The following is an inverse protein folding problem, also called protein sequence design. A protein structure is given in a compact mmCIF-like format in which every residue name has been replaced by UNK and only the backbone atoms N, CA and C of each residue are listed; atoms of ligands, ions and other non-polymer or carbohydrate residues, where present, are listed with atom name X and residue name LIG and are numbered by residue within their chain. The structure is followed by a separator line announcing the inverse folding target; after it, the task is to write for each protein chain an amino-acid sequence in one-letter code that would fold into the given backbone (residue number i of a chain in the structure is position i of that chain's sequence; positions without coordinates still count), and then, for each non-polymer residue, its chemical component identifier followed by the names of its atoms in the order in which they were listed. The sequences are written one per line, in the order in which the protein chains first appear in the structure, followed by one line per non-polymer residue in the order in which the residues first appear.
data_IF_241248738229
#
_entry.id   IF_241248738229
#
_cell.length_a   1.000
_cell.length_b   1.000
_cell.length_c   1.000
_cell.angle_alpha   90.00
_cell.angle_beta   90.00
_cell.angle_gamma   90.00
#
_symmetry.space_group_name_H-M   'P 1'
#
loop_
_entity.id
_entity.type
_entity.pdbx_description
1 polymer ?
#
# COMPACT_ATOMS: atom_id res chain seq x y z
N UNK A 1 5.92 -16.04 -13.82
CA UNK A 1 4.50 -16.35 -12.95
C UNK A 1 3.64 -16.57 -13.03
N UNK A 2 2.73 -17.19 -12.65
CA UNK A 2 1.20 -16.96 -13.23
C UNK A 2 0.08 -16.04 -12.03
N UNK A 3 -0.28 -15.04 -12.19
CA UNK A 3 -0.85 -14.50 -11.11
C UNK A 3 -2.29 -15.08 -11.10
N UNK A 4 -2.66 -15.84 -9.61
CA UNK A 4 -3.86 -16.66 -9.04
C UNK A 4 -4.51 -15.79 -8.12
N UNK A 5 -5.72 -15.41 -8.23
CA UNK A 5 -6.40 -14.04 -7.89
C UNK A 5 -7.25 -15.32 -6.25
N UNK A 6 -6.92 -15.02 -5.40
CA UNK A 6 -8.20 -15.83 -4.01
C UNK A 6 -8.93 -14.80 -3.93
N UNK A 7 -10.55 -14.62 -4.27
CA UNK A 7 -11.77 -13.74 -3.88
C UNK A 7 -11.89 -14.04 -2.45
N UNK A 8 -12.24 -13.54 -2.08
CA UNK A 8 -12.56 -13.84 -0.05
C UNK A 8 -13.76 -13.08 -0.07
N UNK A 9 -15.33 -14.03 0.39
CA UNK A 9 -15.78 -13.55 1.38
C UNK A 9 -16.70 -14.17 2.35
N UNK A 10 -16.64 -13.83 3.31
CA UNK A 10 -17.36 -14.56 4.80
C UNK A 10 -16.18 -15.51 5.35
N UNK A 11 -16.69 -15.34 6.70
CA UNK A 11 -15.27 -15.48 7.60
C UNK A 11 -15.01 -17.16 8.47
N UNK A 12 -15.92 -17.86 8.65
CA UNK A 12 -15.43 -19.27 8.99
C UNK A 12 -15.34 -20.31 8.11
N UNK A 13 -15.57 -20.47 6.71
CA UNK A 13 -14.45 -21.40 6.23
C UNK A 13 -13.88 -20.49 5.34
N UNK A 14 -12.88 -20.23 5.61
CA UNK A 14 -12.38 -19.35 4.78
C UNK A 14 -11.00 -18.88 5.42
N UNK A 15 -10.55 -18.99 6.22
CA UNK A 15 -9.12 -19.63 7.74
C UNK A 15 -8.17 -20.57 6.55
N UNK A 16 -9.43 -21.28 6.86
CA UNK A 16 -9.00 -22.87 6.47
C UNK A 16 -8.80 -22.89 5.00
N UNK A 17 -9.69 -22.44 4.32
CA UNK A 17 -9.22 -22.28 2.74
C UNK A 17 -7.97 -21.22 2.38
N UNK A 18 -7.53 -20.13 3.04
CA UNK A 18 -6.89 -19.59 3.01
C UNK A 18 -5.07 -19.72 2.76
N UNK A 19 -5.45 -20.65 4.46
CA UNK A 19 -4.27 -21.28 4.97
C UNK A 19 -3.97 -22.95 4.16
N UNK A 20 -5.23 -23.52 3.49
CA UNK A 20 -4.49 -24.79 2.65
C UNK A 20 -4.45 -23.88 0.92
N UNK A 21 -4.75 -23.23 0.59
CA UNK A 21 -4.24 -22.03 -0.83
C UNK A 21 -2.99 -21.58 -0.62
N UNK A 22 -2.40 -20.85 0.36
CA UNK A 22 -0.81 -20.67 0.63
C UNK A 22 -0.10 -21.96 1.30
N UNK A 23 -0.02 -22.64 1.89
CA UNK A 23 0.37 -24.01 1.94
C UNK A 23 0.58 -24.96 0.55
N UNK A 24 -0.63 -24.98 -0.06
CA UNK A 24 -0.55 -25.28 -1.35
C UNK A 24 0.51 -24.71 -2.51
N UNK A 25 0.55 -23.45 -2.83
CA UNK A 25 1.45 -22.74 -3.23
C UNK A 25 2.77 -22.60 -2.83
N UNK A 26 2.70 -22.43 -1.73
CA UNK A 26 4.45 -22.68 -1.09
C UNK A 26 5.03 -24.13 -1.34
N UNK A 27 4.17 -25.25 -0.96
CA UNK A 27 4.83 -26.47 -1.36
C UNK A 27 4.85 -26.51 -2.78
N UNK A 28 4.45 -25.80 -3.71
CA UNK A 28 4.79 -26.41 -5.25
C UNK A 28 5.86 -25.08 -5.73
N UNK A 29 5.71 -23.75 -4.83
CA UNK A 29 7.12 -23.56 -5.04
C UNK A 29 7.44 -22.90 -3.66
N UNK A 30 8.79 -22.53 -3.16
CA UNK A 30 8.96 -22.28 -1.79
C UNK A 30 8.97 -20.75 -2.18
N UNK A 31 9.35 -19.79 -3.58
CA UNK A 31 9.91 -18.72 -3.46
C UNK A 31 8.31 -17.67 -4.27
N UNK A 32 7.22 -18.43 -3.54
CA UNK A 32 5.57 -17.36 -3.96
C UNK A 32 5.78 -16.40 -3.35
N UNK A 33 4.95 -15.42 -4.05
CA UNK A 33 4.57 -14.38 -3.48
C UNK A 33 3.51 -13.90 -3.36
N UNK A 34 3.19 -13.17 -2.27
CA UNK A 34 1.37 -13.37 -1.72
C UNK A 34 1.03 -11.71 -1.40
N UNK A 35 0.24 -10.92 -2.11
CA UNK A 35 -0.18 -9.45 -1.93
C UNK A 35 -1.25 -9.49 -1.40
N UNK A 36 -1.45 -8.70 0.05
CA UNK A 36 -2.62 -8.39 0.85
C UNK A 36 -3.31 -7.31 0.38
N UNK A 37 -4.21 -6.88 -0.35
CA UNK A 37 -4.33 -5.70 -0.69
C UNK A 37 -5.47 -4.97 0.11
N UNK A 38 -5.83 -4.04 0.69
CA UNK A 38 -6.40 -3.23 1.65
C UNK A 38 -6.40 -4.37 2.89
N UNK A 39 -5.19 -4.14 3.43
CA UNK A 39 -5.05 -4.61 4.98
C UNK A 39 -5.45 -4.06 6.00
N UNK A 40 -6.17 -2.92 6.05
CA UNK A 40 -6.59 -2.18 7.29
C UNK A 40 -8.03 -2.11 7.43
N UNK A 41 -8.83 -2.93 6.10
CA UNK A 41 -10.37 -3.59 6.19
C UNK A 41 -10.45 -5.37 6.19
N UNK A 42 -9.17 -5.62 6.43
CA UNK A 42 -9.64 -7.26 6.37
C UNK A 42 -9.80 -7.54 7.73
N UNK A 43 -10.57 -8.50 7.76
CA UNK A 43 -11.09 -8.92 9.55
C UNK A 43 -9.69 -9.62 10.37
N UNK A 44 -9.89 -9.37 11.35
CA UNK A 44 -8.51 -9.86 12.03
C UNK A 44 -8.39 -11.48 12.03
N UNK A 45 -9.90 -12.59 11.93
CA UNK A 45 -9.45 -13.80 12.61
C UNK A 45 -8.53 -14.12 11.04
N UNK A 46 -8.63 -13.28 9.79
CA UNK A 46 -7.71 -13.87 8.79
C UNK A 46 -6.48 -13.50 9.15
N UNK A 47 -6.32 -12.18 9.57
CA UNK A 47 -4.87 -11.63 10.09
C UNK A 47 -4.29 -13.11 11.01
N UNK A 48 -5.26 -13.42 12.03
CA UNK A 48 -4.97 -14.60 12.78
C UNK A 48 -4.22 -15.62 12.16
N UNK A 49 -5.16 -16.18 11.03
CA UNK A 49 -4.80 -17.34 10.29
C UNK A 49 -3.50 -17.53 9.65
N UNK A 50 -3.23 -16.38 8.89
CA UNK A 50 -1.96 -16.20 7.96
C UNK A 50 -0.33 -15.84 9.13
N UNK A 51 -0.74 -15.48 10.21
CA UNK A 51 0.24 -15.20 11.20
C UNK A 51 1.48 -17.03 11.45
N UNK A 52 0.86 -17.91 11.59
CA UNK A 52 2.57 -19.16 11.58
C UNK A 52 2.86 -18.84 10.21
N UNK A 53 2.63 -18.61 9.14
CA UNK A 53 3.64 -18.15 7.74
C UNK A 53 4.48 -17.22 7.79
N UNK A 54 4.25 -15.96 8.71
CA UNK A 54 5.04 -15.01 8.84
C UNK A 54 5.84 -15.23 10.21
N UNK A 55 5.51 -16.08 11.12
CA UNK A 55 6.50 -16.60 11.98
C UNK A 55 7.72 -17.17 11.56
N UNK A 56 8.71 -17.39 12.62
CA UNK A 56 10.40 -17.53 12.36
C UNK A 56 10.75 -18.95 12.29
N UNK A 57 9.61 -19.65 12.33
CA UNK A 57 9.57 -21.23 12.33
C UNK A 57 10.55 -21.91 11.46
N UNK A 58 10.75 -22.66 11.53
CA UNK A 58 11.91 -23.49 10.33
C UNK A 58 10.90 -24.28 9.33
N UNK A 59 9.59 -24.92 9.81
CA UNK A 59 8.74 -25.32 9.04
C UNK A 59 7.00 -25.17 9.68
N UNK A 60 6.26 -25.19 9.41
CA UNK A 60 5.07 -25.26 9.42
C UNK A 60 4.19 -26.15 8.41
N UNK A 61 3.38 -27.27 9.05
CA UNK A 61 3.33 -28.71 8.72
C UNK A 61 4.14 -28.70 8.04
N UNK A 62 5.28 -29.50 8.38
CA UNK A 62 6.54 -29.47 7.06
C UNK A 62 6.95 -28.81 5.95
N UNK A 63 6.19 -27.76 5.89
CA UNK A 63 6.27 -26.49 4.75
C UNK A 63 7.16 -25.51 5.47
N UNK A 64 8.35 -24.91 4.02
CA UNK A 64 9.06 -24.21 4.93
C UNK A 64 9.02 -22.49 3.77
N UNK A 65 8.32 -21.79 5.09
CA UNK A 65 8.07 -20.43 4.32
C UNK A 65 8.85 -19.24 4.41
N UNK A 66 9.78 -19.20 4.60
CA UNK A 66 11.29 -18.65 4.97
C UNK A 66 12.06 -17.89 3.55
N UNK A 67 11.24 -18.62 2.08
CA UNK A 67 11.63 -18.04 1.33
C UNK A 67 10.72 -17.31 0.38
N UNK A 68 9.25 -17.50 1.06
CA UNK A 68 8.08 -16.82 0.45
C UNK A 68 7.77 -15.09 0.89
N UNK A 69 7.49 -14.45 0.22
CA UNK A 69 7.06 -13.23 0.00
C UNK A 69 6.00 -12.34 0.54
N UNK A 70 5.75 -12.10 1.43
CA UNK A 70 4.46 -11.68 1.65
C UNK A 70 4.28 -9.90 1.67
N UNK A 71 3.42 -9.51 0.93
CA UNK A 71 3.29 -7.81 0.92
C UNK A 71 1.71 -7.71 1.12
N UNK A 72 2.01 -6.52 2.34
CA UNK A 72 0.42 -5.66 2.79
C UNK A 72 0.74 -4.64 2.15
N UNK A 73 -0.41 -3.82 1.35
CA UNK A 73 -1.17 -2.96 1.44
C UNK A 73 -1.94 -2.00 2.47
N UNK A 74 -1.72 -1.04 2.89
CA UNK A 74 -2.87 -0.44 3.64
C UNK A 74 -2.83 1.20 3.52
N UNK A 75 -3.88 1.76 3.57
CA UNK A 75 -3.83 3.09 3.45
C UNK A 75 -4.06 4.01 4.99
N UNK A 76 -3.62 3.04 6.07
CA UNK A 76 -3.54 2.93 7.44
C UNK A 76 -2.79 4.47 7.58
N UNK A 77 -2.55 5.29 8.97
CA UNK A 77 -1.41 6.44 8.87
C UNK A 77 -1.16 7.02 7.81
N UNK A 78 -2.06 7.12 6.33
CA UNK A 78 -1.79 8.05 5.28
C UNK A 78 -1.79 9.49 5.81
N UNK A 79 -3.16 9.87 6.84
CA UNK A 79 -3.11 10.93 7.05
C UNK A 79 -2.03 11.90 7.93
N UNK A 80 -1.26 11.22 8.61
CA UNK A 80 0.16 11.69 9.64
C UNK A 80 1.08 11.67 8.80
N UNK A 81 1.53 10.61 7.60
CA UNK A 81 2.52 10.43 6.34
C UNK A 81 2.34 11.97 6.05
N UNK A 82 0.99 12.46 5.56
CA UNK A 82 0.56 13.84 4.89
C UNK A 82 0.75 14.72 5.53
N UNK A 83 0.54 14.65 6.68
CA UNK A 83 0.64 16.04 7.49
C UNK A 83 2.26 15.99 7.68
N UNK A 84 3.35 15.03 8.43
CA UNK A 84 4.26 15.44 7.74
C UNK A 84 5.14 15.79 6.62
N UNK A 85 4.48 15.31 5.66
CA UNK A 85 5.16 15.85 4.71
C UNK A 85 4.57 17.21 4.26
N UNK A 86 3.64 17.82 4.91
CA UNK A 86 2.98 19.30 4.88
C UNK A 86 3.75 20.06 5.14
N UNK A 87 4.16 19.32 6.92
CA UNK A 87 5.21 20.41 7.94
C UNK A 87 6.19 20.63 7.18
N UNK A 88 6.90 19.29 6.55
CA UNK A 88 8.43 19.65 6.20
C UNK A 88 8.48 20.96 4.73
N UNK A 89 7.27 20.49 3.75
CA UNK A 89 6.92 21.54 2.57
C UNK A 89 6.72 23.56 3.15
N UNK A 90 5.77 22.91 3.98
CA UNK A 90 5.56 24.26 5.02
C UNK A 90 6.84 25.29 5.54
N UNK A 91 7.88 24.14 6.20
CA UNK A 91 9.19 25.21 6.36
C UNK A 91 9.86 25.01 5.73
N UNK A 92 9.56 24.82 3.88
CA UNK A 92 10.70 25.35 3.33
C UNK A 92 11.72 24.23 2.96
N UNK A 93 11.81 23.29 3.33
CA UNK A 93 12.40 22.11 3.09
C UNK A 93 11.53 21.11 1.79
N UNK A 94 12.93 19.94 1.56
CA UNK A 94 12.36 19.18 0.01
C UNK A 94 12.43 17.96 0.89
N UNK A 95 10.84 17.88 -0.41
CA UNK A 95 10.64 16.24 0.25
C UNK A 95 11.50 15.09 0.28
N UNK A 96 12.23 15.56 -0.49
CA UNK A 96 13.74 14.12 -0.57
C UNK A 96 14.20 14.59 0.74
N UNK A 97 14.16 15.54 1.75
CA UNK A 97 14.46 15.47 2.91
C UNK A 97 14.17 14.51 4.16
N UNK A 98 12.80 13.86 3.74
CA UNK A 98 11.94 13.81 4.83
C UNK A 98 12.50 12.11 4.89
N UNK A 99 12.76 11.52 6.48
CA UNK A 99 13.30 10.24 6.34
C UNK A 99 12.46 9.55 7.06
N UNK A 100 12.94 8.01 7.00
CA UNK A 100 12.32 7.18 7.84
C UNK A 100 11.44 7.28 9.41
N UNK A 101 13.00 7.96 10.10
CA UNK A 101 12.42 8.62 11.47
C UNK A 101 11.57 9.42 11.68
N UNK A 102 11.60 10.28 10.42
CA UNK A 102 10.28 11.49 10.54
C UNK A 102 8.72 11.05 10.49
N UNK A 103 8.69 9.87 10.03
CA UNK A 103 7.90 8.70 9.92
C UNK A 103 6.99 7.78 10.44
N UNK A 104 8.49 7.55 11.66
CA UNK A 104 7.75 6.51 12.67
C UNK A 104 6.25 6.78 13.61
N UNK A 105 5.99 8.15 13.87
CA UNK A 105 5.21 8.17 14.44
C UNK A 105 3.68 8.36 13.70
N UNK A 106 3.92 8.57 12.13
CA UNK A 106 2.82 7.76 11.83
C UNK A 106 2.58 6.31 11.39
N UNK A 107 3.55 5.70 11.08
CA UNK A 107 3.74 4.32 10.96
C UNK A 107 3.74 3.99 12.23
N UNK A 108 3.67 4.15 13.34
CA UNK A 108 3.10 3.74 14.74
C UNK A 108 1.74 4.14 15.19
N UNK A 109 1.13 4.64 14.54
CA UNK A 109 -0.64 5.30 14.48
C UNK A 109 -1.07 4.51 13.75
N UNK A 110 -0.59 3.97 12.33
CA UNK A 110 -1.49 3.60 11.23
C UNK A 110 -0.90 2.28 11.23
N UNK A 111 -0.40 1.52 11.98
CA UNK A 111 0.22 0.34 12.41
C UNK A 111 0.16 0.03 13.60
N UNK A 112 0.53 1.32 14.62
CA UNK A 112 0.55 0.58 16.16
C UNK A 112 -0.72 1.22 17.04
N UNK A 113 -2.08 2.05 16.59
CA UNK A 113 -2.48 2.81 17.99
C UNK A 113 -4.01 2.44 17.57
N UNK A 114 -4.54 1.56 16.67
CA UNK A 114 -5.80 1.26 16.33
C UNK A 114 -6.33 0.46 16.96
N UNK A 115 -6.73 0.04 18.38
CA UNK A 115 -7.78 -0.78 19.00
C UNK A 115 -8.60 -1.54 18.19
N UNK A 116 -8.96 -0.77 17.03
CA UNK A 116 -10.07 -2.01 15.85
C UNK A 116 -9.22 -1.87 14.53
N UNK A 117 -8.07 -1.89 14.42
CA UNK A 117 -7.28 -2.33 13.68
C UNK A 117 -6.60 -3.87 13.69
N UNK A 118 -7.24 -4.51 12.62
CA UNK A 118 -6.75 -6.30 12.97
C UNK A 118 -5.11 -6.56 12.75
N UNK A 119 -4.31 -5.34 12.34
CA UNK A 119 -3.07 -5.96 12.57
C UNK A 119 -2.46 -5.99 14.19
N UNK A 120 -3.65 -4.71 15.29
CA UNK A 120 -3.07 -4.87 16.40
C UNK A 120 -3.73 -6.54 17.08
N UNK A 121 -5.18 -6.67 16.62
CA UNK A 121 -5.62 -7.39 17.54
C UNK A 121 -5.24 -8.92 17.64
N UNK A 122 -3.98 -9.01 16.15
CA UNK A 122 -3.44 -10.27 16.23
C UNK A 122 -2.24 -10.30 16.61
N UNK A 123 -2.13 -9.51 17.02
CA UNK A 123 0.05 -9.15 17.50
C UNK A 123 0.87 -9.76 16.14
N UNK A 124 0.71 -9.59 14.77
CA UNK A 124 1.46 -9.39 14.37
C UNK A 124 2.78 -8.52 14.39
N UNK A 125 2.46 -7.00 14.94
CA UNK A 125 3.39 -6.48 15.38
C UNK A 125 3.87 -6.27 16.33
N UNK A 126 3.20 -7.03 17.55
CA UNK A 126 3.58 -7.41 19.29
C UNK A 126 5.26 -8.51 18.90
N UNK A 127 5.23 -9.48 17.53
CA UNK A 127 6.01 -10.27 17.50
C UNK A 127 7.24 -9.74 16.88
N UNK A 128 7.01 -8.30 16.19
CA UNK A 128 7.94 -7.84 15.03
C UNK A 128 7.79 -8.82 13.48
N UNK A 129 6.42 -9.39 13.33
CA UNK A 129 6.84 -9.96 12.18
C UNK A 129 6.82 -9.37 10.86
N UNK A 130 6.68 -8.10 10.62
CA UNK A 130 7.16 -7.38 9.23
C UNK A 130 8.43 -6.58 9.34
N UNK A 131 9.02 -7.10 8.52
CA UNK A 131 10.62 -6.71 8.43
C UNK A 131 10.87 -5.52 8.03
N UNK A 132 9.93 -4.82 7.20
CA UNK A 132 9.96 -3.00 6.81
C UNK A 132 8.95 -3.08 6.25
N UNK A 133 8.66 -1.39 7.08
CA UNK A 133 7.88 -0.42 6.91
C UNK A 133 8.31 0.75 5.17
N UNK A 134 7.14 0.19 4.73
CA UNK A 134 7.68 1.44 2.92
C UNK A 134 6.82 2.21 3.10
N UNK A 135 6.47 3.64 3.78
CA UNK A 135 5.63 4.83 3.45
C UNK A 135 5.61 5.06 1.98
N UNK A 136 4.09 5.35 1.67
CA UNK A 136 4.57 6.22 0.42
C UNK A 136 4.14 7.84 0.56
N UNK A 137 4.78 8.38 0.61
CA UNK A 137 4.24 10.11 0.98
C UNK A 137 2.90 10.53 -0.51
N UNK A 138 2.71 11.34 -0.03
CA UNK A 138 1.59 12.02 -0.82
C UNK A 138 2.34 12.75 -2.36
N UNK A 139 1.14 12.54 -3.42
CA UNK A 139 1.74 12.70 -4.86
C UNK A 139 1.64 14.71 -5.01
N UNK A 140 2.49 14.94 -5.66
CA UNK A 140 2.89 16.90 -5.66
C UNK A 140 2.06 16.85 -7.43
N UNK A 141 1.95 17.62 -7.41
CA UNK A 141 1.03 18.49 -8.95
C UNK A 141 2.18 17.67 -9.91
N UNK A 142 4.15 17.98 -9.78
CA UNK A 142 4.70 17.40 -10.52
C UNK A 142 4.78 16.31 -11.15
N UNK A 143 4.56 15.02 -9.97
CA UNK A 143 4.07 14.01 -9.89
C UNK A 143 2.75 13.61 -10.77
N UNK A 144 1.82 14.21 -10.50
CA UNK A 144 0.46 14.18 -11.43
C UNK A 144 0.97 14.84 -13.11
N UNK A 145 1.48 15.94 -13.35
CA UNK A 145 2.21 15.69 -14.64
C UNK A 145 2.73 14.54 -15.36
N UNK A 146 3.74 13.69 -14.07
CA UNK A 146 4.77 12.54 -14.94
C UNK A 146 3.71 11.68 -15.13
N UNK A 147 2.65 11.33 -14.28
CA UNK A 147 1.72 10.13 -14.12
C UNK A 147 0.75 10.95 -16.02
N UNK A 148 0.45 11.70 -16.13
CA UNK A 148 -0.40 11.91 -17.52
C UNK A 148 0.68 11.35 -18.32
N UNK A 149 1.59 12.21 -18.37
CA UNK A 149 2.60 11.61 -19.63
C UNK A 149 3.00 9.86 -19.49
N UNK A 150 2.65 9.30 -18.53
CA UNK A 150 3.20 8.19 -18.58
C UNK A 150 1.99 7.29 -19.07
N UNK A 151 0.98 7.94 -18.92
CA UNK A 151 -0.08 7.23 -19.10
C UNK A 151 -0.95 7.63 -20.99
N UNK A 152 -0.26 8.78 -21.07
CA UNK A 152 -0.10 8.63 -22.52
C UNK A 152 0.90 8.17 -23.52
N UNK A 153 1.48 7.96 -23.33
CA UNK A 153 2.87 6.92 -23.67
C UNK A 153 2.13 5.58 -23.48
N UNK A 154 1.74 5.08 -22.63
CA UNK A 154 0.90 3.63 -22.27
C UNK A 154 -0.21 3.38 -23.39
N UNK A 155 -0.97 4.48 -23.98
CA UNK A 155 -1.38 4.46 -25.41
C UNK A 155 -1.52 4.94 -26.95
N UNK A 156 0.18 4.82 -26.49
CA UNK A 156 0.78 5.17 -27.69
C UNK A 156 0.40 7.00 -28.64
N UNK A 157 -0.07 7.57 -27.53
CA UNK A 157 -0.13 9.26 -28.07
C UNK A 157 0.89 9.84 -27.86
N UNK A 158 1.23 10.95 -28.70
CA UNK A 158 2.16 11.51 -28.52
C UNK A 158 1.87 12.56 -27.29
N UNK A 159 2.74 12.80 -26.36
CA UNK A 159 2.80 13.70 -25.56
C UNK A 159 2.52 15.22 -26.11
N UNK A 160 1.19 15.70 -25.31
CA UNK A 160 0.79 16.64 -25.75
C UNK A 160 1.14 17.71 -24.17
N UNK A 161 2.06 18.78 -23.89
CA UNK A 161 2.37 19.27 -22.53
C UNK A 161 1.07 20.29 -22.09
N UNK A 162 0.00 20.72 -23.33
CA UNK A 162 -0.70 21.35 -22.65
C UNK A 162 -2.35 20.77 -22.20
N UNK A 163 -2.28 19.37 -22.60
CA UNK A 163 -3.27 18.58 -22.59
C UNK A 163 -2.36 17.95 -20.96
N UNK A 164 -0.96 17.59 -20.81
CA UNK A 164 -0.78 17.02 -19.59
C UNK A 164 -1.28 18.38 -17.99
N UNK A 165 -1.05 19.94 -18.70
CA UNK A 165 -1.62 20.71 -17.83
C UNK A 165 -2.75 20.68 -17.58
N UNK A 166 -3.85 20.91 -18.45
CA UNK A 166 -5.18 20.59 -18.16
C UNK A 166 -5.63 19.51 -17.40
N UNK A 167 -5.21 18.90 -17.78
CA UNK A 167 -5.20 17.35 -17.23
C UNK A 167 -5.02 17.36 -15.61
N UNK A 168 -3.78 17.55 -15.13
CA UNK A 168 -3.21 18.09 -13.92
C UNK A 168 -4.36 19.17 -13.28
N UNK A 169 -4.28 20.09 -13.99
CA UNK A 169 -5.23 21.24 -13.48
C UNK A 169 -6.72 20.91 -12.85
N UNK A 170 -7.14 20.05 -13.48
CA UNK A 170 -8.75 19.74 -13.31
C UNK A 170 -8.60 18.12 -12.15
N UNK A 171 -7.69 18.34 -11.69
CA UNK A 171 -7.58 17.28 -10.15
C UNK A 171 -7.71 18.26 -9.22
N UNK A 172 -7.83 17.20 -8.18
CA UNK A 172 -8.18 18.00 -6.92
C UNK A 172 -7.10 17.99 -6.00
N UNK A 173 -6.74 18.52 -5.46
CA UNK A 173 -5.51 19.54 -4.33
C UNK A 173 -5.58 19.94 -2.69
N UNK A 174 -5.07 19.32 -2.04
CA UNK A 174 -5.26 19.50 -0.55
C UNK A 174 -3.55 20.01 -0.05
N UNK A 175 -3.34 20.93 0.47
CA UNK A 175 -4.95 21.83 1.69
C UNK A 175 -4.95 22.79 0.10
N UNK A 176 -6.53 23.28 0.45
CA UNK A 176 -7.24 23.95 -0.87
C UNK A 176 -6.87 25.59 -1.25
N UNK A 177 -6.29 25.96 -0.01
CA UNK A 177 -5.01 27.10 -0.24
C UNK A 177 -4.24 27.15 -1.34
N UNK A 178 -3.10 26.19 -0.75
CA UNK A 178 -1.84 25.60 -1.15
C UNK A 178 -2.16 25.10 -2.70
N UNK A 179 -2.73 23.81 -2.59
CA UNK A 179 -2.94 23.13 -3.74
C UNK A 179 -1.67 22.08 -4.12
N UNK A 180 -1.12 21.88 -2.60
CA UNK A 180 0.00 20.97 -2.86
C UNK A 180 0.44 19.87 -3.22
N UNK A 181 -0.78 19.03 -2.85
CA UNK A 181 -0.33 17.04 -3.25
C UNK A 181 -2.02 16.90 -3.47
N UNK A 182 -2.00 15.95 -4.18
CA UNK A 182 -3.36 15.05 -4.77
C UNK A 182 -4.30 14.30 -3.80
N UNK A 183 -5.21 14.81 -3.87
CA UNK A 183 -6.23 14.11 -3.18
C UNK A 183 -6.29 12.43 -3.54
N UNK A 184 -6.10 12.09 -4.70
CA UNK A 184 -5.93 10.70 -5.08
C UNK A 184 -4.88 10.47 -6.07
N UNK A 185 -3.74 10.97 -5.85
CA UNK A 185 -2.81 10.87 -6.44
C UNK A 185 -2.85 10.65 -8.09
N UNK A 186 -2.68 10.09 -8.68
CA UNK A 186 -2.56 9.30 -9.87
C UNK A 186 -4.08 8.66 -10.17
N UNK A 187 -5.02 8.14 -9.33
CA UNK A 187 -6.01 7.04 -9.57
C UNK A 187 -6.85 7.69 -10.77
N UNK A 188 -6.96 8.79 -10.88
CA UNK A 188 -8.35 9.24 -11.33
C UNK A 188 -7.59 9.89 -13.34
N UNK A 189 -6.24 9.84 -13.41
CA UNK A 189 -5.70 10.63 -14.27
C UNK A 189 -6.16 9.45 -16.02
N UNK A 190 -6.38 8.53 -15.64
CA UNK A 190 -6.85 8.05 -17.08
C UNK A 190 -7.88 8.09 -17.24
N UNK A 191 -9.15 8.22 -16.22
CA UNK A 191 -10.60 8.33 -16.92
C UNK A 191 -10.75 10.23 -17.08
N UNK A 192 -9.33 11.13 -16.73
CA UNK A 192 -9.55 12.41 -17.00
C UNK A 192 -8.80 12.58 -18.98
N UNK A 193 -8.07 11.84 -19.26
CA UNK A 193 -7.62 12.16 -20.13
C UNK A 193 -8.65 11.63 -21.41
N UNK A 194 -9.74 10.57 -21.14
CA UNK A 194 -10.59 10.25 -21.86
C UNK A 194 -11.68 10.56 -22.50
N UNK A 195 -11.13 12.69 -21.51
CA UNK A 195 -12.66 13.82 -22.33
C UNK A 195 -11.35 14.39 -22.50
N UNK A 196 -10.21 14.51 -23.23
CA UNK A 196 -9.09 15.46 -23.90
C UNK A 196 -8.99 15.33 -25.59
#
# INVERSE_FOLDING_TARGET
MKPQTLNLHTTSPFEDQLQTWIRGNVSACASSVFIFDEMDKLHPGLIDAIKPFLDYYEQVDGVSYRKAVFIFLSNAGGDLITKTALEFWRAGRRREDIQLKDLEHALSVGVFNNKHSGLWRSGLIDKSLIDYFIPFLPLEYTHVKMCVRAEMKARGSAIDEDVVTRVAEEMTFYPKGEKIYSDRGCKTVQSRLDFQ
#
